data_IF_039593183921
#
_entry.id   IF_039593183921
#
_cell.length_a   1.000
_cell.length_b   1.000
_cell.length_c   1.000
_cell.angle_alpha   90.00
_cell.angle_beta   90.00
_cell.angle_gamma   90.00
#
_symmetry.space_group_name_H-M   'P 1'
#
loop_
_entity.id
_entity.type
_entity.pdbx_description
1 polymer ?
#
# COMPACT_ATOMS: atom_id res chain seq x y z
N UNK A 1 -11.48 -25.49 -4.92
CA UNK A 1 -10.68 -25.13 -6.22
C UNK A 1 -11.54 -24.04 -6.66
N UNK A 2 -11.01 -22.68 -7.12
CA UNK A 2 -12.03 -21.39 -7.47
C UNK A 2 -13.01 -21.89 -8.88
N UNK A 3 -13.95 -21.90 -9.06
CA UNK A 3 -14.41 -22.00 -10.41
C UNK A 3 -13.76 -21.04 -11.54
N UNK A 4 -14.08 -22.11 -12.80
CA UNK A 4 -13.06 -21.51 -13.73
C UNK A 4 -13.32 -20.00 -14.35
N UNK A 5 -15.08 -19.67 -14.22
CA UNK A 5 -15.37 -18.63 -14.23
C UNK A 5 -15.00 -17.00 -13.28
N UNK A 6 -14.26 -17.08 -12.22
CA UNK A 6 -13.61 -16.27 -11.77
C UNK A 6 -11.90 -16.31 -11.15
N UNK A 7 -11.54 -17.62 -11.71
CA UNK A 7 -10.27 -17.96 -11.04
C UNK A 7 -8.87 -16.82 -11.69
N UNK A 8 -9.26 -16.25 -12.79
CA UNK A 8 -7.77 -15.77 -13.43
C UNK A 8 -8.37 -13.87 -13.10
N UNK A 9 -9.32 -13.66 -12.69
CA UNK A 9 -9.70 -12.37 -11.67
C UNK A 9 -9.26 -12.05 -10.99
N UNK A 10 -9.65 -13.59 -10.18
CA UNK A 10 -9.06 -13.35 -8.43
C UNK A 10 -7.97 -13.49 -8.43
N UNK A 11 -6.96 -13.90 -9.03
CA UNK A 11 -5.16 -14.52 -8.90
C UNK A 11 -4.87 -13.10 -9.05
N UNK A 12 -5.37 -12.13 -10.40
CA UNK A 12 -4.59 -11.42 -10.56
C UNK A 12 -5.22 -10.13 -9.72
N UNK A 13 -6.18 -10.37 -9.14
CA UNK A 13 -6.56 -9.51 -7.64
C UNK A 13 -6.05 -9.37 -6.16
N UNK A 14 -5.36 -10.86 -6.50
CA UNK A 14 -5.01 -11.24 -5.13
C UNK A 14 -3.69 -11.10 -5.29
N UNK A 15 -2.51 -10.58 -6.45
CA UNK A 15 -1.56 -10.00 -6.54
C UNK A 15 -1.64 -8.44 -6.41
N UNK A 16 -2.51 -7.71 -7.07
CA UNK A 16 -2.68 -6.72 -7.26
C UNK A 16 -2.73 -5.92 -5.01
N UNK A 17 -4.21 -7.19 -4.64
CA UNK A 17 -4.33 -6.74 -2.51
C UNK A 17 -2.85 -7.17 -2.23
N UNK A 18 -2.14 -8.02 -2.81
CA UNK A 18 -1.35 -8.52 -1.91
C UNK A 18 0.32 -7.50 -1.98
N UNK A 19 0.70 -6.94 -3.32
CA UNK A 19 1.21 -5.58 -3.51
C UNK A 19 0.53 -4.59 -2.91
N UNK A 20 -0.46 -4.08 -2.70
CA UNK A 20 -1.23 -3.33 -1.84
C UNK A 20 -0.66 -2.83 -0.27
N UNK A 21 -1.04 -4.02 0.36
CA UNK A 21 -0.78 -4.34 1.68
C UNK A 21 0.62 -4.36 2.20
N UNK A 22 1.73 -4.78 1.19
CA UNK A 22 3.22 -4.80 1.66
C UNK A 22 3.72 -3.07 1.41
N UNK A 23 2.65 -2.54 0.63
CA UNK A 23 3.09 -0.83 0.28
C UNK A 23 2.91 -0.17 1.54
N UNK A 24 1.67 -0.65 1.98
CA UNK A 24 1.25 -0.36 3.15
C UNK A 24 2.20 -0.32 4.01
N UNK A 25 2.40 -1.81 4.38
CA UNK A 25 3.60 -2.09 5.81
C UNK A 25 4.99 -1.75 5.41
N UNK A 26 5.45 -1.55 4.30
CA UNK A 26 6.70 -0.38 3.91
C UNK A 26 6.44 1.19 3.89
N UNK A 27 5.53 1.91 3.78
CA UNK A 27 4.80 3.20 4.17
C UNK A 27 4.78 3.90 5.94
N UNK A 28 3.90 2.46 6.78
CA UNK A 28 4.10 2.21 8.09
C UNK A 28 5.48 2.26 8.57
N UNK A 29 6.34 1.03 8.40
CA UNK A 29 7.69 1.33 8.61
C UNK A 29 9.04 2.00 9.02
N UNK A 30 8.41 3.08 7.32
CA UNK A 30 9.23 4.05 7.46
C UNK A 30 8.44 5.27 7.66
N UNK A 31 7.44 5.54 7.86
CA UNK A 31 6.77 7.06 8.14
C UNK A 31 5.85 7.13 9.26
N UNK A 32 5.28 5.77 9.83
CA UNK A 32 4.76 5.96 11.03
C UNK A 32 5.07 4.95 12.31
N UNK A 33 6.35 4.79 12.06
CA UNK A 33 6.53 3.99 13.40
C UNK A 33 7.10 5.17 14.20
N UNK A 34 7.87 5.79 14.64
CA UNK A 34 8.00 6.39 15.57
C UNK A 34 8.81 8.19 15.31
N UNK A 35 9.08 9.06 15.73
CA UNK A 35 9.80 10.26 15.58
C UNK A 35 11.19 10.22 15.43
N UNK A 36 11.60 9.28 15.94
CA UNK A 36 13.70 8.63 15.79
C UNK A 36 13.44 8.65 14.55
N UNK A 37 12.67 7.41 13.47
CA UNK A 37 12.71 7.10 12.72
C UNK A 37 12.59 7.78 11.40
N UNK A 38 11.58 8.84 11.40
CA UNK A 38 11.55 10.43 10.95
C UNK A 38 12.76 11.31 10.95
N UNK A 39 12.98 11.35 11.77
CA UNK A 39 14.50 12.49 12.43
C UNK A 39 16.11 11.29 11.52
N UNK A 40 15.96 10.30 11.32
CA UNK A 40 17.06 9.74 10.87
C UNK A 40 16.62 9.57 9.26
N UNK A 41 15.56 9.49 9.08
CA UNK A 41 15.03 9.39 7.70
C UNK A 41 15.58 10.92 7.11
N UNK A 42 15.32 12.11 7.87
CA UNK A 42 15.52 13.23 7.24
C UNK A 42 16.96 13.62 7.11
N UNK A 43 17.69 13.22 8.32
CA UNK A 43 19.17 13.46 8.42
C UNK A 43 19.83 12.42 6.85
N UNK A 44 19.41 11.37 6.71
CA UNK A 44 20.64 10.61 5.94
C UNK A 44 19.82 11.12 4.84
N UNK A 45 18.91 11.14 4.17
CA UNK A 45 18.46 11.42 3.08
C UNK A 45 17.01 12.43 2.46
N UNK A 46 17.05 13.39 3.09
CA UNK A 46 15.48 13.97 2.92
C UNK A 46 14.75 13.94 1.80
N UNK A 47 15.74 14.79 0.77
CA UNK A 47 15.21 14.59 -0.36
C UNK A 47 14.53 13.09 -1.41
N UNK A 48 15.15 12.24 -1.49
CA UNK A 48 14.79 10.97 -1.32
C UNK A 48 13.59 10.58 -0.62
N UNK A 49 13.87 10.55 0.67
CA UNK A 49 12.60 9.88 1.27
C UNK A 49 11.25 10.97 1.18
N UNK A 50 11.45 11.84 0.84
CA UNK A 50 10.07 12.84 0.45
C UNK A 50 9.52 12.38 -0.90
N UNK A 51 10.09 11.90 -1.74
CA UNK A 51 10.20 11.12 -3.05
C UNK A 51 9.05 9.93 -2.74
N UNK A 52 10.17 9.07 -1.90
CA UNK A 52 9.81 7.65 -1.67
C UNK A 52 7.86 7.75 -0.87
N UNK A 53 7.92 8.78 -0.07
CA UNK A 53 6.61 8.83 1.11
C UNK A 53 5.52 9.27 0.31
N UNK A 54 5.91 9.92 -1.11
CA UNK A 54 4.71 10.50 -1.28
C UNK A 54 4.92 9.41 -2.67
N UNK A 55 4.99 9.42 -3.47
CA UNK A 55 5.16 7.82 -4.15
C UNK A 55 4.06 7.15 -3.52
N UNK A 56 4.53 6.23 -2.67
CA UNK A 56 4.14 5.57 -2.20
C UNK A 56 2.58 5.48 -1.45
N UNK A 57 2.67 6.41 -0.93
CA UNK A 57 1.01 6.94 0.00
C UNK A 57 0.40 7.15 -1.37
N UNK A 58 0.60 8.20 -2.32
CA UNK A 58 -0.04 7.94 -3.89
C UNK A 58 -0.56 6.75 -4.32
N UNK A 59 -0.05 5.83 -4.69
CA UNK A 59 -0.09 4.49 -4.85
C UNK A 59 -0.89 3.60 -4.49
N UNK A 60 -1.06 3.52 -2.74
CA UNK A 60 -1.79 3.33 -1.79
C UNK A 60 -2.98 3.48 -1.77
N UNK A 61 -3.59 4.97 -2.04
CA UNK A 61 -4.48 5.80 -2.44
C UNK A 61 -5.60 5.46 -3.45
N UNK A 62 -4.74 5.51 -4.55
CA UNK A 62 -4.89 5.14 -5.92
C UNK A 62 -5.60 3.54 -6.20
N UNK A 63 -4.86 2.49 -5.37
CA UNK A 63 -5.10 1.08 -5.93
C UNK A 63 -6.36 1.05 -4.70
N UNK A 64 -6.52 1.52 -3.40
CA UNK A 64 -7.27 1.23 -2.67
C UNK A 64 -8.65 2.05 -3.89
N UNK A 65 -8.56 3.02 -4.10
CA UNK A 65 -9.78 3.69 -5.26
C UNK A 65 -9.99 2.67 -6.16
N UNK A 66 -8.95 2.50 -7.14
CA UNK A 66 -9.20 1.21 -8.35
C UNK A 66 -10.04 0.09 -7.82
N UNK A 67 -9.54 -0.63 -6.60
CA UNK A 67 -10.19 -1.85 -6.43
C UNK A 67 -11.40 -1.63 -6.48
N UNK A 68 -12.33 0.01 -6.22
CA UNK A 68 -13.34 -0.03 -5.51
C UNK A 68 -14.33 0.64 -6.59
N UNK A 69 -13.76 1.44 -7.36
CA UNK A 69 -13.94 1.72 -8.63
C UNK A 69 -15.75 0.46 -9.36
N UNK A 70 -15.94 1.39 -9.93
CA UNK A 70 -16.92 0.38 -11.02
C UNK A 70 -16.64 -0.70 -11.90
N UNK A 71 -17.19 -1.95 -11.96
CA UNK A 71 -16.86 -2.62 -13.12
C UNK A 71 -16.78 -2.07 -14.81
N UNK A 72 -17.83 -1.16 -14.76
CA UNK A 72 -18.02 -0.72 -15.62
C UNK A 72 -18.07 0.76 -16.10
N UNK A 73 -17.22 1.54 -16.54
CA UNK A 73 -17.51 2.87 -16.84
C UNK A 73 -17.40 2.63 -18.59
N UNK A 74 -18.84 3.53 -19.21
CA UNK A 74 -18.87 2.87 -20.16
C UNK A 74 -18.37 1.46 -21.33
N UNK A 75 -17.62 1.79 -21.81
CA UNK A 75 -17.58 0.79 -22.70
C UNK A 75 -16.26 -0.19 -21.97
N UNK A 76 -15.64 0.09 -21.27
CA UNK A 76 -14.11 -0.31 -20.83
C UNK A 76 -14.73 -1.40 -19.37
N UNK A 77 -14.07 -2.42 -19.26
CA UNK A 77 -14.61 -3.31 -18.09
C UNK A 77 -13.02 -3.29 -17.13
N UNK A 78 -13.00 -3.03 -16.15
CA UNK A 78 -12.48 -2.69 -15.09
C UNK A 78 -11.81 -4.00 -14.43
N UNK A 79 -11.01 -4.34 -13.95
CA UNK A 79 -10.56 -5.56 -12.69
C UNK A 79 -10.80 -4.65 -11.70
N UNK A 80 -11.68 -5.14 -11.12
CA UNK A 80 -12.16 -4.62 -9.61
C UNK A 80 -13.10 -5.36 -8.81
N UNK A 81 -12.94 -5.45 -7.28
CA UNK A 81 -14.13 -6.05 -6.81
C UNK A 81 -15.40 -6.49 -7.05
N UNK A 82 -15.60 -5.34 -7.28
CA UNK A 82 -17.09 -5.10 -8.51
C UNK A 82 -17.00 -6.51 -9.53
N UNK A 83 -16.07 -6.30 -10.23
CA UNK A 83 -16.22 -7.33 -11.18
C UNK A 83 -16.70 -8.44 -11.36
N UNK A 84 -15.30 -9.06 -9.97
CA UNK A 84 -15.55 -10.49 -9.41
C UNK A 84 -17.00 -10.98 -8.67
N UNK A 85 -17.48 -10.19 -8.23
CA UNK A 85 -19.48 -10.44 -8.06
C UNK A 85 -20.34 -10.29 -9.56
N UNK A 86 -19.89 -9.61 -10.19
CA UNK A 86 -20.57 -9.71 -11.64
C UNK A 86 -20.50 -11.02 -11.99
N UNK A 87 -19.09 -11.96 -11.75
CA UNK A 87 -18.72 -12.95 -12.56
C UNK A 87 -19.07 -14.33 -11.76
N UNK A 88 -19.80 -13.98 -10.61
CA UNK A 88 -20.23 -15.46 -9.93
C UNK A 88 -21.84 -15.61 -10.11
N UNK A 89 -21.84 -17.13 -10.20
CA UNK A 89 -23.33 -17.68 -10.76
C UNK A 89 -24.09 -17.48 -10.19
N UNK A 90 -25.40 -16.98 -10.57
CA UNK A 90 -26.82 -16.95 -9.59
C UNK A 90 -27.26 -17.93 -8.52
N UNK A 91 -26.67 -19.37 -8.81
CA UNK A 91 -26.35 -20.03 -7.45
C UNK A 91 -25.78 -19.68 -6.26
N UNK A 92 -24.88 -18.47 -6.38
CA UNK A 92 -23.56 -18.10 -5.26
C UNK A 92 -24.58 -16.95 -4.56
N UNK A 93 -25.81 -16.98 -4.15
CA UNK A 93 -26.38 -15.69 -4.26
C UNK A 93 -25.97 -15.33 -2.30
N UNK A 94 -25.69 -15.94 -1.75
CA UNK A 94 -25.40 -15.63 -0.44
C UNK A 94 -24.36 -15.35 -0.25
N UNK A 95 -23.16 -15.50 -1.19
CA UNK A 95 -21.93 -15.02 -1.04
C UNK A 95 -21.85 -13.85 -1.83
N UNK A 96 -22.61 -13.68 -2.98
CA UNK A 96 -23.18 -12.13 -3.51
C UNK A 96 -23.58 -11.03 -2.63
N UNK A 97 -24.33 -11.79 -1.73
CA UNK A 97 -24.69 -10.88 -1.05
C UNK A 97 -24.01 -10.29 0.43
N UNK A 98 -23.10 -11.44 0.75
CA UNK A 98 -22.22 -11.20 1.66
C UNK A 98 -20.55 -9.90 1.03
N UNK A 99 -20.43 -10.45 -0.32
CA UNK A 99 -19.51 -9.49 -1.10
C UNK A 99 -20.30 -8.10 -1.29
N UNK A 100 -21.16 -7.87 -1.29
CA UNK A 100 -22.21 -6.77 -1.77
C UNK A 100 -21.80 -5.75 -0.19
N UNK A 101 -22.35 -6.39 0.73
CA UNK A 101 -22.16 -5.34 2.32
C UNK A 101 -20.60 -5.37 2.64
N UNK A 102 -19.98 -5.91 2.26
CA UNK A 102 -18.68 -5.63 2.52
C UNK A 102 -18.06 -4.63 1.56
N UNK A 103 -18.85 -4.62 0.31
CA UNK A 103 -18.64 -3.40 -0.79
C UNK A 103 -19.15 -2.11 -0.57
N UNK A 104 -20.11 -2.14 -0.07
CA UNK A 104 -20.99 -1.35 0.99
C UNK A 104 -20.33 -0.71 1.73
N UNK A 105 -19.60 -1.13 2.60
CA UNK A 105 -18.87 -0.64 3.93
C UNK A 105 -17.58 -0.15 3.23
N UNK A 106 -16.80 -0.63 1.90
CA UNK A 106 -15.61 -0.05 1.45
C UNK A 106 -15.68 0.69 0.63
N UNK A 107 -16.86 1.24 0.11
CA UNK A 107 -17.55 2.40 0.02
C UNK A 107 -17.77 3.14 0.30
N UNK A 108 -18.32 3.31 1.47
CA UNK A 108 -18.19 4.04 3.01
C UNK A 108 -16.69 4.52 3.40
N UNK A 109 -15.76 3.99 3.60
CA UNK A 109 -14.47 4.20 4.28
C UNK A 109 -13.61 4.67 3.27
N UNK A 110 -13.85 4.88 2.00
CA UNK A 110 -12.75 5.14 1.40
C UNK A 110 -13.92 6.57 0.37
N UNK A 111 -14.76 7.20 0.57
CA UNK A 111 -15.28 8.54 0.47
C UNK A 111 -14.26 9.42 0.91
N UNK A 112 -13.58 9.76 1.54
CA UNK A 112 -12.55 10.23 2.22
C UNK A 112 -11.23 10.27 1.01
N UNK A 113 -11.14 9.09 0.85
CA UNK A 113 -9.74 9.03 -0.42
C UNK A 113 -10.09 9.30 -1.44
N UNK A 114 -11.45 9.04 -2.05
CA UNK A 114 -11.94 9.40 -3.50
C UNK A 114 -11.80 11.06 -3.45
N UNK A 115 -12.09 11.86 -2.61
CA UNK A 115 -12.04 13.68 -1.96
C UNK A 115 -10.44 13.81 -2.49
N UNK A 116 -9.85 13.02 -1.85
CA UNK A 116 -8.23 13.49 -1.89
C UNK A 116 -7.76 12.93 -3.83
N UNK A 117 -8.35 11.62 -4.13
CA UNK A 117 -7.96 11.61 -5.60
C UNK A 117 -8.18 12.51 -6.64
N UNK A 118 -9.49 13.04 -6.56
CA UNK A 118 -10.36 14.23 -7.13
C UNK A 118 -9.44 15.48 -7.18
N UNK A 119 -9.37 16.00 -5.89
CA UNK A 119 -8.68 17.25 -5.68
C UNK A 119 -7.23 17.64 -5.82
N UNK A 120 -6.28 16.49 -5.59
CA UNK A 120 -4.74 16.05 -5.23
C UNK A 120 -3.65 15.38 -6.25
N UNK A 121 -4.55 14.19 -6.65
CA UNK A 121 -3.99 13.21 -7.50
C UNK A 121 -4.23 12.90 -8.78
N UNK A 122 -5.44 13.12 -9.46
CA UNK A 122 -6.44 13.52 -10.89
C UNK A 122 -5.94 14.79 -11.06
N UNK A 123 -6.42 15.81 -10.29
CA UNK A 123 -6.48 17.37 -10.97
C UNK A 123 -5.88 18.24 -9.30
N UNK A 124 -5.14 18.94 -10.18
CA UNK A 124 -4.53 19.99 -9.64
C UNK A 124 -4.96 21.38 -8.98
N UNK A 125 -6.00 20.70 -8.16
CA UNK A 125 -7.51 21.87 -8.05
C UNK A 125 -7.26 23.16 -7.24
N UNK A 126 -7.16 24.52 -7.94
CA UNK A 126 -6.65 25.43 -7.88
C UNK A 126 -6.34 25.81 -6.43
N UNK A 127 -7.87 25.70 -5.93
CA UNK A 127 -8.17 25.79 -4.80
C UNK A 127 -7.79 25.57 -4.12
N UNK A 128 -7.71 24.11 -4.10
CA UNK A 128 -7.14 23.13 -3.11
C UNK A 128 -5.48 23.55 -2.69
N UNK A 129 -5.04 24.73 -3.99
CA UNK A 129 -3.63 24.73 -3.67
C UNK A 129 -3.53 26.30 -2.90
N UNK A 130 -4.48 26.94 -3.28
CA UNK A 130 -4.61 28.30 -1.91
C UNK A 130 -4.86 27.96 -0.92
N UNK A 131 -5.21 27.34 -0.69
CA UNK A 131 -6.17 27.07 0.80
C UNK A 131 -4.90 26.16 1.62
N UNK A 132 -4.16 25.51 1.04
CA UNK A 132 -2.95 24.26 1.78
C UNK A 132 -1.27 25.20 1.41
N UNK A 133 -1.21 26.24 0.56
CA UNK A 133 0.64 26.10 0.00
C UNK A 133 0.80 25.23 -0.59
N UNK A 134 0.75 24.03 -0.23
CA UNK A 134 1.40 22.99 -0.95
C UNK A 134 0.47 21.76 -1.37
N UNK A 135 0.27 21.95 -2.44
CA UNK A 135 -0.82 20.59 -3.19
C UNK A 135 -0.14 19.68 -3.05
N UNK A 136 0.81 19.44 -2.68
CA UNK A 136 1.72 18.03 -3.09
C UNK A 136 1.81 17.15 -1.78
N UNK A 137 1.33 18.34 -0.90
CA UNK A 137 1.14 17.28 0.76
C UNK A 137 -0.19 16.65 1.14
N UNK A 138 0.10 15.20 1.35
CA UNK A 138 -1.09 14.30 1.32
C UNK A 138 -1.23 14.84 2.05
N UNK A 139 -2.66 15.09 2.98
CA UNK A 139 -3.42 14.51 4.43
C UNK A 139 -4.30 13.08 4.05
N UNK A 140 -4.38 12.56 5.25
CA UNK A 140 -4.87 11.27 4.57
C UNK A 140 -5.57 10.77 6.11
N UNK A 141 -6.62 9.94 6.41
CA UNK A 141 -6.68 9.47 7.69
C UNK A 141 -6.12 8.21 7.32
N UNK A 142 -5.10 7.79 8.47
CA UNK A 142 -4.89 6.03 9.05
C UNK A 142 -5.87 5.37 9.09
N UNK A 143 -6.72 5.86 9.68
CA UNK A 143 -7.26 4.57 10.27
C UNK A 143 -8.87 4.21 9.14
N UNK A 144 -8.80 5.18 8.39
CA UNK A 144 -9.56 4.65 6.83
C UNK A 144 -8.80 4.24 5.94
N UNK A 145 -7.59 4.46 5.89
CA UNK A 145 -6.42 3.42 4.62
C UNK A 145 -6.73 1.91 5.62
N UNK A 146 -6.62 1.47 7.07
CA UNK A 146 -6.16 0.20 7.61
C UNK A 146 -7.74 -0.61 7.06
N UNK A 147 -8.92 0.26 7.68
CA UNK A 147 -10.35 -0.23 7.63
C UNK A 147 -10.38 -0.82 6.10
N UNK A 148 -10.04 0.36 5.22
CA UNK A 148 -10.45 0.02 3.53
C UNK A 148 -9.26 -1.23 3.41
N UNK A 149 -8.19 -1.43 3.81
CA UNK A 149 -7.04 -2.65 3.92
C UNK A 149 -7.65 -3.82 4.40
N UNK A 150 -8.32 -3.63 5.72
CA UNK A 150 -9.07 -5.14 6.42
C UNK A 150 -10.43 -5.32 5.49
N UNK A 151 -11.28 -4.50 4.99
CA UNK A 151 -12.56 -5.23 4.30
C UNK A 151 -11.84 -5.43 3.12
N UNK A 152 -10.95 -5.23 2.37
CA UNK A 152 -10.61 -5.56 0.96
C UNK A 152 -9.89 -7.00 1.24
N UNK A 153 -9.42 -7.40 2.53
CA UNK A 153 -8.82 -8.88 2.75
C UNK A 153 -9.67 -9.51 2.88
N UNK A 154 -10.83 -9.06 3.86
CA UNK A 154 -11.81 -9.97 3.82
C UNK A 154 -12.66 -10.28 3.09
N UNK A 155 -12.64 -9.51 1.71
CA UNK A 155 -13.69 -9.58 0.41
C UNK A 155 -12.60 -10.52 -0.11
N UNK A 156 -11.73 -10.53 -0.26
CA UNK A 156 -10.87 -11.71 -1.56
C UNK A 156 -10.83 -12.90 -0.52
N UNK A 157 -10.50 -13.03 1.31
CA UNK A 157 -10.69 -14.00 2.04
C UNK A 157 -12.28 -15.24 1.75
N UNK A 158 -13.77 -14.06 2.03
CA UNK A 158 -14.73 -15.04 1.67
C UNK A 158 -15.09 -15.48 0.58
N UNK A 159 -14.64 -14.76 -0.60
CA UNK A 159 -14.22 -16.31 -1.92
C UNK A 159 -13.47 -16.63 -1.31
N UNK A 160 -12.37 -16.99 -0.89
CA UNK A 160 -11.75 -18.46 -0.78
C UNK A 160 -11.90 -19.24 0.11
N UNK A 161 -12.92 -18.45 1.30
CA UNK A 161 -13.75 -19.61 2.18
C UNK A 161 -14.41 -20.32 1.60
N UNK A 162 -15.53 -19.80 0.79
CA UNK A 162 -16.42 -19.99 -0.07
C UNK A 162 -16.17 -21.77 -0.75
N UNK A 163 -15.30 -21.13 -1.69
CA UNK A 163 -14.87 -22.33 -2.57
C UNK A 163 -13.28 -23.05 -2.30
N UNK A 164 -13.18 -22.65 -1.53
CA UNK A 164 -11.72 -23.93 -0.75
C UNK A 164 -11.97 -24.49 0.25
N UNK A 165 -12.80 -23.50 1.49
CA UNK A 165 -13.06 -23.88 2.76
C UNK A 165 -11.92 -23.18 4.22
N UNK A 166 -12.37 -23.92 5.07
CA UNK A 166 -11.94 -23.40 5.90
C UNK A 166 -10.56 -23.09 6.55
N UNK A 167 -9.30 -23.86 5.93
CA UNK A 167 -8.16 -23.82 5.81
C UNK A 167 -6.75 -22.80 5.10
N UNK A 168 -7.21 -22.14 4.63
CA UNK A 168 -6.67 -21.22 3.54
C UNK A 168 -6.91 -19.59 3.68
N UNK A 169 -6.42 -19.19 4.97
CA UNK A 169 -6.54 -17.56 5.21
C UNK A 169 -5.47 -16.60 4.23
N UNK A 170 -5.32 -15.94 3.12
CA UNK A 170 -4.04 -15.07 2.24
C UNK A 170 -4.03 -14.58 4.00
N UNK A 171 -3.27 -13.95 5.00
CA UNK A 171 -2.32 -13.08 5.72
C UNK A 171 -1.59 -12.30 5.38
N UNK A 172 -2.63 -11.05 4.08
CA UNK A 172 -2.11 -10.18 3.64
C UNK A 172 -1.33 -9.07 4.31
N UNK A 173 -1.10 -8.97 5.65
CA UNK A 173 -0.55 -8.20 6.76
C UNK A 173 0.36 -8.77 7.38
N UNK A 174 0.99 -9.99 7.10
CA UNK A 174 1.59 -10.52 7.81
C UNK A 174 3.55 -11.17 6.52
N UNK A 175 3.51 -10.61 5.24
CA UNK A 175 4.59 -10.81 4.37
C UNK A 175 5.61 -9.69 4.92
N UNK A 176 6.56 -10.54 5.99
CA UNK A 176 7.48 -10.20 6.45
C UNK A 176 8.80 -10.79 5.19
N UNK A 177 9.74 -9.45 3.80
CA UNK A 177 9.92 -9.77 3.32
C UNK A 177 11.52 -9.89 4.10
N UNK A 178 12.62 -11.05 3.82
CA UNK A 178 13.78 -11.13 4.25
C UNK A 178 14.40 -9.29 2.94
N UNK A 179 15.57 -8.63 3.59
CA UNK A 179 15.66 -7.61 3.39
C UNK A 179 14.80 -6.36 3.24
N UNK A 180 13.85 -6.48 4.46
CA UNK A 180 12.79 -5.51 5.08
C UNK A 180 13.62 -4.23 5.14
N UNK A 181 12.76 -3.08 5.70
CA UNK A 181 12.68 -1.82 5.66
C UNK A 181 13.81 -1.82 7.17
N UNK A 182 13.46 -2.52 8.19
CA UNK A 182 14.28 -2.71 9.24
C UNK A 182 15.80 -3.09 9.07
N UNK A 183 16.09 -3.63 7.88
CA UNK A 183 17.83 -3.89 7.38
C UNK A 183 18.02 -2.46 6.85
N UNK A 184 17.55 -1.65 5.87
CA UNK A 184 17.78 -0.30 5.50
C UNK A 184 17.86 0.76 6.70
N UNK A 185 17.07 0.37 7.53
CA UNK A 185 17.31 1.07 8.73
C UNK A 185 18.22 1.20 9.62
N UNK A 186 19.08 -0.49 9.94
CA UNK A 186 20.46 -0.86 10.73
C UNK A 186 21.54 -0.28 9.43
N UNK A 187 21.34 0.06 8.29
CA UNK A 187 22.57 0.65 7.31
C UNK A 187 22.54 2.06 7.87
N UNK A 188 21.31 2.38 7.29
CA UNK A 188 21.58 3.94 7.79
C UNK A 188 21.77 5.14 9.11
N UNK A 189 21.65 3.61 10.16
CA UNK A 189 22.04 4.02 11.22
C UNK A 189 23.48 3.86 11.50
N UNK A 190 23.96 2.81 11.18
CA UNK A 190 25.32 2.53 10.67
C UNK A 190 26.22 3.44 9.89
N UNK A 191 25.71 4.07 9.07
CA UNK A 191 26.13 4.87 8.49
C UNK A 191 26.15 6.37 9.28
N UNK A 192 25.32 6.54 9.96
CA UNK A 192 25.44 8.01 10.67
C UNK A 192 26.09 8.09 11.52
N UNK A 193 26.69 6.78 12.70
CA UNK A 193 27.57 6.40 13.65
C UNK A 193 29.41 6.66 13.01
N UNK A 194 29.35 6.02 11.61
CA UNK A 194 30.46 5.82 10.76
C UNK A 194 30.91 7.21 11.09
N UNK A 195 29.48 8.24 10.02
CA UNK A 195 30.27 9.54 9.40
C UNK A 195 30.37 10.19 11.11
N UNK A 196 29.63 10.52 12.28
CA UNK A 196 30.09 10.80 13.53
C UNK A 196 31.85 10.01 14.19
N UNK A 197 32.01 9.14 13.75
CA UNK A 197 33.10 8.65 14.08
C UNK A 197 34.01 9.03 13.26
N UNK A 198 34.70 9.28 11.88
CA UNK A 198 35.18 10.59 11.22
C UNK A 198 35.25 11.81 11.71
N UNK A 199 34.37 12.09 11.54
CA UNK A 199 33.98 13.68 12.45
C UNK A 199 34.58 13.59 13.89
N UNK A 200 34.41 12.88 14.22
CA UNK A 200 35.04 13.20 15.83
C UNK A 200 37.08 12.57 16.05
N UNK A 201 37.60 12.09 14.46
CA UNK A 201 38.49 11.55 14.60
C UNK A 201 39.00 10.07 15.16
N UNK A 202 37.99 9.48 15.46
CA UNK A 202 37.54 8.37 15.92
C UNK A 202 38.32 7.49 14.87
N UNK A 203 38.29 7.39 13.41
CA UNK A 203 38.37 6.36 12.70
C UNK A 203 39.30 7.40 11.38
N UNK A 204 40.42 6.73 10.52
CA UNK A 204 40.66 7.76 9.71
C UNK A 204 40.41 7.32 8.35
N UNK A 205 39.90 7.73 7.83
CA UNK A 205 38.83 7.96 6.43
C UNK A 205 39.66 7.09 4.92
N UNK A 206 41.34 7.01 4.99
CA UNK A 206 41.49 6.94 3.91
C UNK A 206 41.65 5.64 2.63
N UNK A 207 40.78 4.35 3.56
CA UNK A 207 41.56 3.21 2.40
C UNK A 207 39.38 2.28 3.03
N UNK A 208 38.92 3.18 2.95
CA UNK A 208 37.63 1.75 2.94
C UNK A 208 36.73 1.40 2.17
N UNK A 209 36.75 1.94 1.01
CA UNK A 209 35.77 1.71 -0.10
C UNK A 209 36.15 0.46 -1.29
N UNK A 210 37.74 0.16 -0.85
CA UNK A 210 38.12 -0.72 -1.81
C UNK A 210 37.59 -1.49 -2.45
N UNK A 211 37.22 -2.72 -1.51
CA UNK A 211 36.69 -4.09 -1.37
C UNK A 211 35.10 -5.12 -0.99
N UNK A 212 34.48 -4.48 -1.32
CA UNK A 212 33.36 -5.10 -0.61
C UNK A 212 31.71 -5.26 -0.54
N UNK A 213 31.58 -5.22 -2.33
CA UNK A 213 30.71 -6.00 -3.02
C UNK A 213 31.07 -7.18 -3.07
N UNK A 214 30.05 -8.38 -2.45
CA UNK A 214 30.35 -9.67 -3.18
C UNK A 214 30.22 -9.62 -5.13
N UNK A 215 30.86 -10.27 -5.45
CA UNK A 215 30.54 -10.62 -7.26
C UNK A 215 29.41 -11.04 -7.50
N UNK A 216 28.15 -10.72 -7.90
CA UNK A 216 27.06 -11.07 -8.02
C UNK A 216 27.17 -12.31 -8.93
#
# INVERSE_FOLDING_TARGET
MLPKSITKEFDELEQIVTQLHFNWQVYESLFLKNEDRIKLLNYTAPAFFIVVQIALIKDILISIIQLTDKHKTKSNKNLTLDALIELLSETDFLLKTTLNDLKSKLLDKTRAISIIRNKRLSHFDYKTFLDSGNIRKIIFNKESVIDSLALISQFMNEIRYFYIGQHIITLYSENISIGSVEHLIGWLKSGVKFEEAISTGKINDIHLYKDKFPKA
#
